data_IF_378494571657
#
_entry.id   IF_378494571657
#
_cell.length_a   1.000
_cell.length_b   1.000
_cell.length_c   1.000
_cell.angle_alpha   90.00
_cell.angle_beta   90.00
_cell.angle_gamma   90.00
#
_symmetry.space_group_name_H-M   'P 1'
#
loop_
_entity.id
_entity.type
_entity.pdbx_description
1 polymer ?
#
# COMPACT_ATOMS: atom_id res chain seq x y z
N UNK A 1 -57.30 -34.08 6.09
CA UNK A 1 -56.27 -33.48 7.09
C UNK A 1 -55.54 -34.69 7.63
N UNK A 2 -54.09 -34.77 7.44
CA UNK A 2 -53.24 -33.84 6.94
C UNK A 2 -51.86 -34.46 6.55
N UNK A 3 -51.56 -34.51 5.48
CA UNK A 3 -50.60 -34.81 4.40
C UNK A 3 -49.83 -33.70 3.94
N UNK A 4 -49.04 -33.19 4.64
CA UNK A 4 -47.84 -31.21 3.93
C UNK A 4 -47.39 -31.27 4.86
N UNK A 5 -46.28 -32.43 5.44
CA UNK A 5 -45.43 -31.57 6.34
C UNK A 5 -43.67 -32.62 5.36
N UNK A 6 -43.80 -32.07 4.46
CA UNK A 6 -42.28 -32.01 3.86
C UNK A 6 -42.13 -31.80 2.73
N UNK A 7 -41.82 -30.82 2.58
CA UNK A 7 -40.45 -30.06 1.45
C UNK A 7 -40.45 -28.26 1.61
N UNK A 8 -39.40 -28.54 3.24
CA UNK A 8 -38.82 -27.06 3.01
C UNK A 8 -37.16 -27.22 3.93
N UNK A 9 -36.63 -27.70 2.99
CA UNK A 9 -35.36 -27.21 3.60
C UNK A 9 -34.33 -27.89 2.29
N UNK A 10 -33.08 -26.94 1.81
CA UNK A 10 -31.69 -26.77 1.41
C UNK A 10 -32.13 -26.45 -0.26
N UNK A 11 -32.12 -25.27 -0.02
CA UNK A 11 -31.59 -23.36 -1.38
C UNK A 11 -30.27 -22.85 -0.82
N UNK A 12 -29.96 -23.02 0.18
CA UNK A 12 -29.03 -22.07 0.60
C UNK A 12 -27.27 -22.08 0.60
N UNK A 13 -26.68 -23.13 -0.72
CA UNK A 13 -25.36 -23.80 -0.83
C UNK A 13 -25.01 -22.98 -1.63
N UNK A 14 -25.41 -22.28 -2.96
CA UNK A 14 -24.93 -22.22 -4.26
C UNK A 14 -24.59 -20.36 -3.92
N UNK A 15 -25.22 -19.43 -3.24
CA UNK A 15 -24.58 -18.15 -3.03
C UNK A 15 -23.26 -17.88 -2.22
N UNK A 16 -22.76 -18.83 -1.52
CA UNK A 16 -21.79 -18.64 -0.80
C UNK A 16 -20.53 -18.67 -1.80
N UNK A 17 -20.15 -19.64 -3.13
CA UNK A 17 -19.10 -19.36 -4.20
C UNK A 17 -19.34 -18.36 -5.12
N UNK A 18 -20.60 -17.96 -5.91
CA UNK A 18 -20.59 -16.86 -6.14
C UNK A 18 -19.79 -15.47 -5.72
N UNK A 19 -20.18 -15.14 -4.44
CA UNK A 19 -19.93 -13.66 -4.03
C UNK A 19 -18.30 -14.23 -3.99
N UNK A 20 -17.69 -14.87 -3.64
CA UNK A 20 -16.16 -15.35 -3.64
C UNK A 20 -15.71 -15.32 -5.12
N UNK A 21 -15.94 -15.84 -5.59
CA UNK A 21 -15.54 -15.73 -7.03
C UNK A 21 -15.52 -14.14 -7.84
N UNK A 22 -16.78 -13.55 -7.26
CA UNK A 22 -16.63 -11.72 -7.65
C UNK A 22 -15.40 -11.24 -7.35
N UNK A 23 -14.93 -11.64 -5.49
CA UNK A 23 -14.07 -10.80 -4.87
C UNK A 23 -12.43 -11.43 -5.48
N UNK A 24 -12.61 -12.95 -5.88
CA UNK A 24 -11.25 -13.27 -6.93
C UNK A 24 -11.12 -12.62 -7.57
N UNK A 25 -11.77 -12.38 -8.57
CA UNK A 25 -12.11 -11.59 -9.89
C UNK A 25 -11.79 -9.55 -9.96
N UNK A 26 -12.47 -9.13 -8.91
CA UNK A 26 -12.13 -7.89 -8.54
C UNK A 26 -10.38 -7.81 -7.70
N UNK A 27 -9.65 -9.07 -7.19
CA UNK A 27 -8.35 -9.27 -6.86
C UNK A 27 -7.88 -8.78 -7.92
N UNK A 28 -7.80 -10.02 -9.07
CA UNK A 28 -7.37 -10.21 -10.25
C UNK A 28 -7.19 -9.46 -11.52
N UNK A 29 -8.49 -8.45 -11.02
CA UNK A 29 -8.22 -6.92 -12.07
C UNK A 29 -7.73 -6.18 -11.19
N UNK A 30 -7.55 -6.26 -10.20
CA UNK A 30 -6.94 -5.10 -9.57
C UNK A 30 -5.33 -4.88 -9.47
N UNK A 31 -4.85 -6.33 -9.57
CA UNK A 31 -3.46 -7.22 -9.77
C UNK A 31 -2.88 -6.43 -11.26
N UNK A 32 -4.13 -6.56 -12.32
CA UNK A 32 -3.32 -6.18 -13.55
C UNK A 32 -3.93 -4.96 -14.02
N UNK A 33 -4.76 -4.06 -13.44
CA UNK A 33 -5.08 -2.49 -13.93
C UNK A 33 -3.85 -1.86 -13.07
N UNK A 34 -3.62 -0.62 -14.32
CA UNK A 34 -3.28 0.35 -13.74
C UNK A 34 -4.27 1.65 -13.27
N UNK A 35 -3.69 2.56 -12.63
CA UNK A 35 -5.13 3.94 -11.97
C UNK A 35 -5.15 4.41 -13.43
N UNK A 36 -6.17 5.06 -13.32
CA UNK A 36 -6.96 5.64 -14.15
C UNK A 36 -6.44 7.01 -14.59
N UNK A 37 -5.34 7.20 -13.96
CA UNK A 37 -4.70 8.87 -14.29
C UNK A 37 -3.11 7.99 -14.99
N UNK A 38 -2.66 7.11 -14.75
CA UNK A 38 -1.69 7.07 -15.37
C UNK A 38 -2.30 6.13 -16.70
N UNK A 39 -3.48 5.72 -16.81
CA UNK A 39 -3.77 5.29 -18.38
C UNK A 39 -4.11 6.78 -19.15
N UNK A 40 -4.64 7.58 -18.94
CA UNK A 40 -4.95 8.29 -19.43
C UNK A 40 -3.55 9.36 -19.89
N UNK A 41 -2.45 9.89 -18.91
CA UNK A 41 -1.41 10.01 -19.18
C UNK A 41 -0.41 8.94 -20.19
N UNK A 42 -0.72 7.72 -20.34
CA UNK A 42 -0.37 7.20 -21.05
C UNK A 42 -0.98 7.01 -23.25
N UNK A 43 -2.31 7.12 -22.91
CA UNK A 43 -3.09 7.86 -23.49
C UNK A 43 -2.97 8.88 -24.48
N UNK A 44 -2.51 9.99 -23.55
CA UNK A 44 -2.02 11.32 -24.15
C UNK A 44 -0.77 11.29 -24.70
N UNK A 45 -0.04 11.03 -24.24
CA UNK A 45 1.20 10.34 -24.80
C UNK A 45 1.49 9.82 -26.13
N UNK A 46 0.92 8.58 -26.11
CA UNK A 46 0.74 7.85 -27.39
C UNK A 46 0.00 8.82 -28.14
N UNK A 47 -1.24 9.32 -28.36
CA UNK A 47 -1.67 10.37 -28.76
C UNK A 47 -0.75 11.64 -29.61
N UNK A 48 0.32 12.32 -28.66
CA UNK A 48 1.54 12.94 -29.20
C UNK A 48 2.36 12.22 -29.86
N UNK A 49 2.78 11.21 -29.43
CA UNK A 49 3.85 10.23 -30.13
C UNK A 49 3.24 10.00 -31.89
N UNK A 50 1.93 9.22 -31.58
CA UNK A 50 1.25 9.68 -33.02
C UNK A 50 1.34 10.79 -34.49
N UNK A 51 0.98 12.29 -33.03
CA UNK A 51 0.88 13.01 -34.14
C UNK A 51 2.45 13.79 -34.45
N UNK A 52 3.40 13.19 -33.53
CA UNK A 52 4.71 13.75 -34.33
C UNK A 52 5.43 13.14 -35.46
N UNK A 53 5.16 11.47 -35.22
CA UNK A 53 5.32 10.85 -36.16
C UNK A 53 4.75 11.17 -37.46
N UNK A 54 3.61 11.43 -37.62
CA UNK A 54 3.16 12.14 -38.70
C UNK A 54 3.40 13.31 -39.32
N UNK A 55 4.02 14.54 -38.25
CA UNK A 55 4.77 15.43 -38.63
C UNK A 55 6.15 15.54 -38.88
N UNK A 56 6.50 14.18 -38.12
CA UNK A 56 8.12 14.63 -38.25
C UNK A 56 8.59 15.42 -37.52
N UNK A 57 8.19 15.78 -36.49
CA UNK A 57 8.54 16.77 -35.30
C UNK A 57 9.07 15.95 -33.95
N UNK A 58 10.76 16.52 -33.61
CA UNK A 58 11.04 15.60 -32.01
C UNK A 58 9.85 16.19 -31.21
N UNK A 59 9.37 15.30 -30.40
CA UNK A 59 8.38 15.46 -29.04
C UNK A 59 9.77 15.42 -27.92
N UNK A 60 10.07 16.66 -27.36
CA UNK A 60 10.49 16.32 -25.88
C UNK A 60 9.45 15.57 -25.05
N UNK A 61 9.59 14.48 -25.38
CA UNK A 61 8.37 13.51 -23.96
C UNK A 61 9.38 14.44 -22.61
N UNK A 62 8.73 14.85 -21.46
CA UNK A 62 9.44 15.09 -20.25
C UNK A 62 9.63 14.01 -20.06
N UNK A 63 11.26 13.64 -19.68
CA UNK A 63 11.64 12.35 -19.58
C UNK A 63 10.86 11.86 -18.31
N UNK A 64 10.14 11.00 -18.24
CA UNK A 64 9.84 10.48 -16.76
C UNK A 64 11.47 10.46 -15.85
N UNK A 65 10.76 11.15 -14.72
CA UNK A 65 12.13 11.22 -13.78
C UNK A 65 13.15 9.92 -13.45
N UNK A 66 13.94 9.75 -13.82
CA UNK A 66 15.04 8.30 -13.79
C UNK A 66 14.52 7.98 -12.08
N UNK A 67 14.05 6.76 -12.28
CA UNK A 67 13.17 5.98 -10.85
C UNK A 67 14.45 5.81 -10.20
N UNK A 68 14.28 7.22 -9.17
CA UNK A 68 15.70 6.72 -7.74
C UNK A 68 16.22 5.37 -7.81
N UNK A 69 17.78 5.12 -7.68
CA UNK A 69 17.90 3.54 -7.91
C UNK A 69 17.87 3.13 -6.12
N UNK A 70 18.05 2.22 -5.27
CA UNK A 70 18.12 1.82 -3.96
C UNK A 70 18.98 2.32 -3.60
N UNK A 71 20.38 2.77 -3.95
CA UNK A 71 21.46 3.20 -3.70
C UNK A 71 21.31 4.80 -3.23
N UNK A 72 20.86 5.11 -4.29
CA UNK A 72 20.27 7.09 -4.10
C UNK A 72 19.25 7.15 -3.15
N UNK A 73 18.20 5.91 -2.94
CA UNK A 73 17.23 6.08 -1.93
C UNK A 73 17.95 5.86 -0.40
N UNK A 74 18.52 4.91 -0.58
CA UNK A 74 19.81 5.13 1.37
C UNK A 74 20.04 5.98 1.09
N UNK A 75 21.30 6.64 0.41
CA UNK A 75 21.71 7.87 0.29
C UNK A 75 20.83 9.10 0.72
N UNK A 76 19.73 9.08 0.26
CA UNK A 76 19.58 10.49 0.64
C UNK A 76 18.34 10.09 1.59
N UNK A 77 17.76 8.81 2.01
CA UNK A 77 17.21 8.66 3.64
C UNK A 77 18.54 8.85 4.89
N UNK A 78 19.39 8.20 4.58
CA UNK A 78 20.39 7.75 5.65
C UNK A 78 22.15 8.62 5.29
N UNK A 79 22.50 8.84 4.09
CA UNK A 79 23.65 9.31 3.74
C UNK A 79 23.97 10.90 4.76
N UNK A 80 23.13 11.76 4.91
CA UNK A 80 23.68 12.79 5.59
C UNK A 80 22.67 13.11 6.77
N UNK A 81 23.46 13.68 7.86
CA UNK A 81 22.85 13.38 9.15
C UNK A 81 22.53 14.87 9.10
N UNK A 82 22.84 15.54 8.95
CA UNK A 82 22.26 17.08 8.58
C UNK A 82 21.21 17.66 8.24
N UNK A 83 20.54 16.53 6.93
CA UNK A 83 19.53 16.28 6.19
C UNK A 83 18.60 16.41 7.05
N UNK A 84 17.47 18.31 7.22
CA UNK A 84 16.21 17.69 7.45
C UNK A 84 15.38 17.10 6.35
N UNK A 85 14.40 16.22 6.72
CA UNK A 85 12.94 15.93 5.91
C UNK A 85 11.84 16.23 6.71
N UNK A 86 11.16 16.13 5.82
CA UNK A 86 9.72 16.33 6.67
C UNK A 86 9.17 14.51 6.78
N UNK A 87 8.37 14.66 7.90
CA UNK A 87 7.38 13.16 7.96
C UNK A 87 7.24 12.89 6.96
N UNK A 88 6.07 13.60 5.97
CA UNK A 88 5.27 13.07 5.08
C UNK A 88 6.90 12.82 3.56
N UNK A 89 7.72 13.34 3.82
CA UNK A 89 8.52 12.95 2.56
C UNK A 89 9.80 11.78 3.04
N UNK A 90 9.72 11.66 4.47
CA UNK A 90 10.91 10.57 5.28
C UNK A 90 9.44 9.41 4.86
N UNK A 91 9.17 9.19 5.25
CA UNK A 91 7.79 7.98 4.88
C UNK A 91 7.43 7.38 3.37
N UNK A 92 7.33 8.88 2.35
CA UNK A 92 7.07 8.18 1.35
C UNK A 92 8.52 7.58 0.48
N UNK A 93 9.63 7.81 0.85
CA UNK A 93 10.92 7.52 0.83
C UNK A 93 11.32 6.30 1.07
N UNK A 94 10.99 5.89 2.63
CA UNK A 94 11.06 4.88 3.15
C UNK A 94 9.71 3.52 2.36
N UNK A 95 8.80 4.18 2.26
CA UNK A 95 7.63 3.17 1.27
C UNK A 95 8.01 2.99 -0.46
N UNK A 96 8.68 3.92 -0.55
CA UNK A 96 9.29 3.71 -2.23
C UNK A 96 10.57 2.93 -1.83
N UNK A 97 11.51 2.80 -1.47
CA UNK A 97 12.73 1.94 -0.72
C UNK A 97 12.58 0.80 -0.52
N UNK A 98 10.75 0.31 0.30
CA UNK A 98 10.48 -0.76 0.71
C UNK A 98 10.41 -1.58 -0.63
N UNK A 99 9.57 -1.20 -1.48
CA UNK A 99 8.57 -1.71 -2.74
C UNK A 99 10.23 -1.73 -3.66
N UNK A 100 10.84 -1.37 -3.81
CA UNK A 100 12.13 -1.38 -4.86
C UNK A 100 13.38 -2.66 -3.87
N UNK A 101 13.18 -2.80 -2.74
CA UNK A 101 13.99 -3.98 -2.04
C UNK A 101 13.17 -5.06 -2.32
N UNK A 102 11.82 -5.46 -2.23
CA UNK A 102 10.78 -6.23 -1.93
C UNK A 102 10.75 -6.83 -3.81
N UNK A 103 10.91 -5.85 -4.50
CA UNK A 103 10.95 -6.29 -6.05
C UNK A 103 12.60 -6.69 -6.27
N UNK A 104 13.15 -6.68 -5.97
CA UNK A 104 14.65 -6.96 -5.43
C UNK A 104 15.52 -8.40 -5.46
N UNK A 105 14.41 -8.25 -4.67
CA UNK A 105 14.56 -9.82 -3.59
C UNK A 105 15.43 -9.90 -2.50
N UNK A 106 15.29 -8.17 -2.08
CA UNK A 106 15.95 -7.92 -0.89
C UNK A 106 15.08 -8.21 0.60
N UNK A 107 15.25 -8.81 1.66
CA UNK A 107 14.66 -8.36 2.70
C UNK A 107 14.10 -7.24 2.95
N UNK A 108 12.64 -7.43 3.26
CA UNK A 108 11.97 -6.12 3.61
C UNK A 108 12.00 -5.79 4.88
N UNK A 109 12.75 -4.29 4.53
CA UNK A 109 12.75 -3.06 5.94
C UNK A 109 12.31 -3.36 6.71
N UNK A 110 11.21 -3.66 6.66
CA UNK A 110 9.84 -3.89 8.29
C UNK A 110 10.18 -4.71 8.99
N UNK A 111 10.84 -6.04 7.89
CA UNK A 111 10.23 -7.31 8.95
C UNK A 111 11.98 -6.97 10.31
N UNK A 112 11.33 -7.82 10.96
CA UNK A 112 12.27 -8.26 12.31
C UNK A 112 13.73 -8.65 11.48
N UNK A 113 15.30 -7.84 11.56
CA UNK A 113 15.99 -8.61 11.03
C UNK A 113 17.06 -9.13 12.51
N UNK A 114 17.06 -10.26 12.98
CA UNK A 114 18.24 -10.99 14.03
C UNK A 114 18.46 -12.25 13.71
N UNK A 115 19.61 -12.30 14.49
CA UNK A 115 20.37 -13.92 14.01
C UNK A 115 19.86 -15.06 14.72
N UNK A 116 18.86 -14.77 15.66
CA UNK A 116 18.04 -15.85 16.33
C UNK A 116 16.45 -15.89 16.28
N UNK A 117 15.81 -14.83 15.16
CA UNK A 117 14.70 -14.44 15.23
C UNK A 117 14.76 -15.41 13.65
N UNK A 118 13.01 -16.14 13.81
CA UNK A 118 12.39 -16.78 12.69
C UNK A 118 11.19 -15.85 12.31
N UNK A 119 11.43 -15.15 11.10
CA UNK A 119 10.31 -14.50 10.73
C UNK A 119 9.05 -15.51 10.57
N UNK A 120 8.18 -15.54 10.95
CA UNK A 120 6.87 -15.57 11.04
C UNK A 120 5.82 -15.17 10.13
N UNK A 121 4.64 -15.66 9.76
CA UNK A 121 3.37 -14.83 9.05
C UNK A 121 3.33 -13.95 9.77
N UNK A 122 2.86 -13.97 10.94
CA UNK A 122 2.34 -12.70 11.84
C UNK A 122 3.37 -11.25 11.50
N UNK A 123 4.62 -11.93 11.34
CA UNK A 123 5.56 -10.04 11.30
C UNK A 123 5.31 -10.20 9.76
N UNK A 124 5.16 -10.75 8.83
CA UNK A 124 4.89 -10.64 7.30
C UNK A 124 3.42 -9.77 7.30
N UNK A 125 2.81 -10.07 7.49
CA UNK A 125 1.33 -9.64 8.05
C UNK A 125 1.26 -8.01 8.68
N UNK A 126 2.23 -8.27 9.53
CA UNK A 126 2.49 -6.72 10.38
C UNK A 126 2.95 -5.85 9.85
N UNK A 127 4.47 -6.25 9.14
CA UNK A 127 4.63 -5.21 8.10
C UNK A 127 3.95 -4.56 6.97
N UNK A 128 3.05 -5.73 6.77
CA UNK A 128 2.31 -4.97 5.27
C UNK A 128 1.45 -4.34 6.02
N UNK A 129 0.62 -4.78 7.13
CA UNK A 129 -0.28 -3.68 7.64
C UNK A 129 0.53 -2.73 7.92
N UNK A 130 1.30 -2.26 8.64
CA UNK A 130 2.09 -0.72 9.01
C UNK A 130 2.33 -0.24 7.96
N UNK A 131 2.74 -1.03 6.96
CA UNK A 131 3.23 -0.08 5.30
C UNK A 131 1.84 0.66 4.43
N UNK A 132 0.81 -0.56 4.43
CA UNK A 132 -0.62 -0.24 4.26
C UNK A 132 -0.83 0.96 5.03
N UNK A 133 -1.20 0.91 6.40
CA UNK A 133 -1.20 2.16 7.15
C UNK A 133 -0.69 3.34 6.62
N UNK A 134 0.76 3.23 6.70
CA UNK A 134 1.49 4.53 6.34
C UNK A 134 1.11 5.16 4.85
N UNK A 135 1.27 4.18 3.77
CA UNK A 135 0.44 4.45 2.52
C UNK A 135 -1.02 5.40 2.39
N UNK A 136 -1.63 4.88 3.64
CA UNK A 136 -3.26 5.34 3.33
C UNK A 136 -2.77 6.63 4.00
N UNK A 137 -1.58 6.86 5.15
CA UNK A 137 -1.50 8.55 5.65
C UNK A 137 -1.17 9.34 4.81
N UNK A 138 -0.04 8.93 3.73
CA UNK A 138 0.33 9.76 2.74
C UNK A 138 -0.66 10.49 1.73
N UNK A 139 -1.64 9.30 1.35
CA UNK A 139 -2.36 9.55 -0.07
C UNK A 139 -3.21 10.60 0.88
N UNK A 140 -3.71 10.62 1.80
CA UNK A 140 -4.72 11.28 2.60
C UNK A 140 -3.99 12.98 2.85
N UNK A 141 -2.62 12.78 2.82
CA UNK A 141 -1.92 14.12 3.20
C UNK A 141 -2.12 15.11 1.70
N UNK A 142 -1.97 14.23 0.54
CA UNK A 142 -2.34 14.60 -0.57
C UNK A 142 -0.80 16.08 -0.66
N UNK A 143 0.09 15.82 -0.25
CA UNK A 143 1.64 16.77 -0.30
C UNK A 143 1.43 17.80 0.98
N UNK A 144 0.55 17.26 1.78
CA UNK A 144 0.48 18.71 3.62
C UNK A 144 0.89 17.45 4.45
N UNK A 145 2.23 17.79 4.71
CA UNK A 145 3.02 17.33 6.28
C UNK A 145 1.97 17.37 7.60
N UNK A 146 1.54 18.39 7.61
CA UNK A 146 1.08 18.61 8.94
C UNK A 146 -0.41 17.71 8.81
N UNK A 147 -0.90 17.83 7.62
CA UNK A 147 -2.12 16.58 7.90
C UNK A 147 -1.59 15.26 7.81
N UNK A 148 -0.84 14.93 7.22
CA UNK A 148 0.03 13.50 7.31
C UNK A 148 0.21 13.34 9.23
N UNK A 149 1.13 14.39 9.34
CA UNK A 149 1.74 13.92 11.20
C UNK A 149 0.41 13.95 11.86
N UNK A 150 -0.92 14.77 11.54
CA UNK A 150 -1.99 14.31 12.41
C UNK A 150 -2.89 13.29 12.21
N UNK A 151 -2.88 12.72 10.69
CA UNK A 151 -3.70 11.25 10.78
C UNK A 151 -2.69 10.57 11.33
N UNK A 152 -1.46 10.57 11.00
CA UNK A 152 -0.33 9.23 11.95
C UNK A 152 -0.69 9.21 13.34
N UNK A 153 -0.46 10.25 14.01
CA UNK A 153 -0.94 10.64 15.50
C UNK A 153 -2.42 10.51 15.92
N UNK A 154 -3.42 10.48 14.82
CA UNK A 154 -4.97 9.63 14.99
C UNK A 154 -5.18 8.42 14.92
N UNK A 155 -4.22 7.68 14.45
CA UNK A 155 -4.54 6.61 13.81
C UNK A 155 -3.43 5.61 15.41
N UNK A 156 -1.96 6.35 16.19
CA UNK A 156 -1.36 5.83 16.84
C UNK A 156 -1.76 5.73 18.04
N UNK A 157 -2.98 7.10 18.20
CA UNK A 157 -2.76 7.50 19.18
C UNK A 157 -4.15 6.45 20.45
N UNK A 158 -3.23 5.91 21.62
CA UNK A 158 -4.12 4.89 22.59
C UNK A 158 -5.03 5.58 23.38
N UNK A 159 -6.58 5.74 22.41
CA UNK A 159 -7.75 6.11 23.44
C UNK A 159 -7.99 5.05 24.15
N UNK A 160 -7.58 3.77 24.44
CA UNK A 160 -8.18 2.65 24.83
C UNK A 160 -8.07 2.59 26.62
N UNK A 161 -9.35 2.87 27.25
CA UNK A 161 -9.48 3.18 28.86
C UNK A 161 -8.80 1.52 28.90
N UNK A 162 -7.80 2.21 30.16
CA UNK A 162 -6.78 1.37 30.81
C UNK A 162 -7.99 0.20 32.02
N UNK A 163 -8.50 -0.55 31.60
CA UNK A 163 -9.10 -1.78 32.50
C UNK A 163 -7.88 -1.46 33.65
N UNK A 164 -8.10 -0.53 34.68
CA UNK A 164 -7.31 -0.47 36.51
C UNK A 164 -7.07 -2.03 36.61
N UNK A 165 -6.30 -2.36 37.03
CA UNK A 165 -5.53 -3.59 37.11
C UNK A 165 -5.49 -3.06 38.60
N UNK A 166 -6.20 -4.33 38.92
CA UNK A 166 -6.70 -4.51 40.53
C UNK A 166 -5.90 -4.76 41.16
N UNK A 167 -4.65 -3.76 41.66
CA UNK A 167 -3.92 -3.94 42.96
C UNK A 167 -4.24 -4.59 43.59
N UNK A 168 -3.88 -5.53 43.56
CA UNK A 168 -4.69 -6.52 45.16
C UNK A 168 -3.55 -5.76 46.14
N UNK A 169 -3.91 -4.76 47.03
CA UNK A 169 -3.61 -4.78 48.02
C UNK A 169 -3.44 -5.86 48.79
N UNK A 170 -2.27 -6.20 49.00
CA UNK A 170 -1.97 -7.30 50.11
C UNK A 170 -1.97 -6.31 51.97
#
# INVERSE_FOLDING_TARGET
MEDLQNEVQNNENENGNEYQQYIDTITELKKNSVSKEKYEKLEKQNADLITALKEGNQINLVDEPEEESIDELRADLYGDPDKSMTNLEYVSKTLKLRAKLIEAGEPDPFLPNGQDYQINETDINTANMIAEQMQECVDYANGDDQLFTQELMRRTKDDSPLKKAQIRKK
#
